data_IF_334602039080
#
_entry.id   IF_334602039080
#
_cell.length_a   1.000
_cell.length_b   1.000
_cell.length_c   1.000
_cell.angle_alpha   90.00
_cell.angle_beta   90.00
_cell.angle_gamma   90.00
#
_symmetry.space_group_name_H-M   'P 1'
#
loop_
_entity.id
_entity.type
_entity.pdbx_description
1 polymer ?
#
# COMPACT_ATOMS: atom_id res chain seq x y z
N UNK A 1 23.06 23.26 -28.32
CA UNK A 1 22.81 21.68 -28.49
C UNK A 1 23.17 21.31 -26.90
N UNK A 2 22.47 19.96 -26.32
CA UNK A 2 22.61 19.69 -24.49
C UNK A 2 21.72 19.95 -23.73
N UNK A 3 20.45 19.60 -23.38
CA UNK A 3 20.16 19.48 -22.45
C UNK A 3 19.04 18.87 -22.55
N UNK A 4 19.52 17.34 -23.00
CA UNK A 4 18.52 16.33 -22.78
C UNK A 4 18.34 14.72 -21.90
N UNK A 5 18.83 14.86 -20.70
CA UNK A 5 18.99 13.73 -19.63
C UNK A 5 18.63 14.45 -18.09
N UNK A 6 17.27 14.44 -17.84
CA UNK A 6 16.60 14.47 -16.48
C UNK A 6 15.29 14.52 -16.56
N UNK A 7 14.65 13.18 -17.43
CA UNK A 7 13.20 13.29 -17.23
C UNK A 7 12.63 11.62 -17.73
N UNK A 8 14.03 10.48 -17.23
CA UNK A 8 13.95 9.25 -17.88
C UNK A 8 13.90 7.95 -17.02
N UNK A 9 13.09 8.62 -15.77
CA UNK A 9 13.01 7.22 -14.10
C UNK A 9 11.05 7.51 -13.81
N UNK A 10 10.11 7.79 -14.95
CA UNK A 10 9.02 7.30 -14.74
C UNK A 10 8.44 7.22 -15.93
N UNK A 11 9.01 5.80 -16.68
CA UNK A 11 8.38 5.05 -17.56
C UNK A 11 6.86 4.74 -16.79
N UNK A 12 5.87 5.32 -16.56
CA UNK A 12 4.64 4.89 -16.63
C UNK A 12 4.09 3.24 -18.16
N UNK A 13 4.80 2.49 -16.93
CA UNK A 13 4.74 1.09 -18.03
C UNK A 13 3.48 0.72 -18.31
N UNK A 14 2.33 1.14 -19.54
CA UNK A 14 1.27 0.38 -19.78
C UNK A 14 1.33 -0.48 -18.85
N UNK A 15 0.62 -0.87 -17.82
CA UNK A 15 0.37 -1.89 -16.46
C UNK A 15 -0.60 -2.82 -17.60
N UNK A 16 -0.07 -4.02 -17.90
CA UNK A 16 -0.40 -5.14 -19.22
C UNK A 16 -1.27 -6.23 -18.12
N UNK A 17 -1.93 -4.93 -17.10
CA UNK A 17 -3.03 -5.40 -16.44
C UNK A 17 -2.44 -7.12 -15.47
N UNK A 18 -1.12 -7.37 -15.77
CA UNK A 18 -0.70 -7.92 -14.23
C UNK A 18 -0.50 -7.83 -13.36
N UNK A 19 -0.69 -8.37 -12.35
CA UNK A 19 -0.11 -7.83 -10.91
C UNK A 19 1.42 -7.61 -10.47
N UNK A 20 1.97 -6.74 -9.70
CA UNK A 20 3.53 -6.27 -9.70
C UNK A 20 3.56 -6.16 -8.33
N UNK A 21 4.77 -7.09 -7.69
CA UNK A 21 4.92 -6.91 -6.48
C UNK A 21 5.31 -5.28 -6.03
N UNK A 22 4.83 -4.60 -5.11
CA UNK A 22 5.49 -3.50 -4.72
C UNK A 22 6.76 -3.21 -3.49
N UNK A 23 7.24 -4.28 -3.27
CA UNK A 23 8.29 -4.24 -2.35
C UNK A 23 7.86 -3.34 -1.01
N UNK A 24 8.80 -3.19 -0.21
CA UNK A 24 8.67 -2.51 1.05
C UNK A 24 7.95 -2.80 1.91
N UNK A 25 7.25 -2.10 2.60
CA UNK A 25 6.09 -3.22 3.57
C UNK A 25 5.32 -3.79 3.30
N UNK A 26 5.06 -3.96 1.84
CA UNK A 26 4.18 -5.35 1.62
C UNK A 26 4.93 -6.46 1.22
N UNK A 27 4.05 -7.50 1.66
CA UNK A 27 4.53 -8.56 1.22
C UNK A 27 4.23 -9.05 -0.47
N UNK A 28 4.76 -10.06 -1.16
CA UNK A 28 5.03 -9.72 -2.56
C UNK A 28 3.90 -10.76 -3.06
N UNK A 29 3.09 -10.46 -3.96
CA UNK A 29 2.14 -11.13 -4.40
C UNK A 29 2.32 -12.73 -4.74
N UNK A 30 1.59 -13.22 -4.17
CA UNK A 30 1.55 -15.04 -5.01
C UNK A 30 0.77 -15.06 -6.33
N UNK A 31 0.54 -13.51 -7.18
CA UNK A 31 -0.25 -13.53 -8.32
C UNK A 31 1.22 -12.92 -9.09
N UNK A 32 2.14 -12.25 -8.62
CA UNK A 32 3.21 -11.64 -9.39
C UNK A 32 3.18 -12.38 -11.04
N UNK A 33 2.96 -11.43 -11.75
CA UNK A 33 3.18 -11.72 -13.40
C UNK A 33 1.94 -12.34 -14.14
N UNK A 34 0.90 -12.95 -12.82
CA UNK A 34 -0.81 -13.04 -13.78
C UNK A 34 -1.72 -11.92 -13.13
N UNK A 35 -2.88 -12.20 -13.76
CA UNK A 35 -3.81 -11.32 -14.13
C UNK A 35 -4.44 -11.16 -12.59
N UNK A 36 -4.99 -9.88 -12.13
CA UNK A 36 -5.88 -10.35 -10.84
C UNK A 36 -7.23 -10.90 -11.13
N UNK A 37 -7.22 -11.71 -9.74
CA UNK A 37 -8.20 -12.72 -10.03
C UNK A 37 -9.29 -12.86 -9.21
N UNK A 38 -10.83 -13.31 -9.36
CA UNK A 38 -11.40 -13.70 -7.66
C UNK A 38 -11.13 -14.90 -6.57
N UNK A 39 -10.96 -13.95 -5.39
CA UNK A 39 -10.67 -15.07 -4.16
C UNK A 39 -11.99 -15.96 -4.13
N UNK A 40 -11.99 -17.15 -4.23
CA UNK A 40 -12.58 -18.49 -3.93
C UNK A 40 -12.83 -18.07 -1.93
N UNK A 41 -14.24 -18.64 -1.59
CA UNK A 41 -14.03 -18.59 -0.20
C UNK A 41 -13.63 -19.65 -0.01
N UNK A 42 -13.20 -19.96 1.96
CA UNK A 42 -12.49 -20.89 2.61
C UNK A 42 -10.63 -20.26 2.56
N UNK A 43 -10.07 -21.23 2.37
CA UNK A 43 -8.55 -21.21 2.74
C UNK A 43 -7.42 -20.17 2.82
N UNK A 44 -8.26 -19.55 1.36
CA UNK A 44 -7.60 -18.73 0.66
C UNK A 44 -8.75 -17.29 0.82
N UNK A 45 -9.09 -17.42 1.78
CA UNK A 45 -10.50 -16.42 1.84
C UNK A 45 -9.73 -15.24 1.78
N UNK A 46 -10.10 -13.56 1.64
CA UNK A 46 -9.30 -12.38 2.10
C UNK A 46 -10.21 -12.37 3.59
N UNK A 47 -9.91 -12.60 4.78
CA UNK A 47 -10.17 -12.34 6.18
C UNK A 47 -9.99 -10.91 6.42
N UNK A 48 -9.50 -10.07 5.65
CA UNK A 48 -9.61 -8.34 5.77
C UNK A 48 -9.63 -8.28 4.36
N UNK A 49 -10.02 -6.89 3.56
CA UNK A 49 -10.17 -6.31 2.65
C UNK A 49 -11.30 -7.07 1.51
N UNK A 50 -12.28 -7.58 2.21
CA UNK A 50 -13.14 -7.85 1.36
C UNK A 50 -13.82 -7.28 0.19
N UNK A 51 -13.78 -6.03 0.57
CA UNK A 51 -14.65 -5.53 -0.77
C UNK A 51 -14.04 -5.95 -2.37
N UNK A 52 -12.59 -6.27 -1.93
CA UNK A 52 -11.76 -5.87 -3.75
C UNK A 52 -11.84 -7.86 -4.15
N UNK A 53 -12.21 -9.10 -3.34
CA UNK A 53 -12.56 -10.43 -3.10
C UNK A 53 -13.46 -10.98 -4.86
N UNK A 54 -13.99 -9.70 -5.41
CA UNK A 54 -14.00 -10.55 -6.90
C UNK A 54 -13.23 -9.85 -7.79
N UNK A 55 -12.14 -9.15 -7.35
CA UNK A 55 -11.26 -9.20 -8.25
C UNK A 55 -9.88 -8.36 -8.02
N UNK A 56 -8.86 -9.42 -7.77
CA UNK A 56 -7.43 -8.68 -6.53
C UNK A 56 -6.28 -9.86 -7.21
N UNK A 57 -4.67 -8.86 -6.82
CA UNK A 57 -3.96 -9.30 -6.67
C UNK A 57 -3.72 -10.08 -5.48
N UNK A 58 -4.81 -9.89 -4.38
CA UNK A 58 -3.53 -10.04 -3.30
C UNK A 58 -4.52 -11.65 -2.78
N UNK A 59 -3.87 -12.21 -1.73
CA UNK A 59 -4.50 -13.57 -0.87
C UNK A 59 -3.95 -12.85 0.77
N UNK A 60 -4.34 -13.88 1.51
CA UNK A 60 -3.86 -14.24 2.96
C UNK A 60 -2.53 -13.13 3.63
N UNK A 61 -1.44 -13.39 2.69
CA UNK A 61 -0.31 -12.58 2.43
C UNK A 61 -0.30 -11.30 3.11
N UNK A 62 -1.47 -10.54 2.18
CA UNK A 62 -1.31 -9.30 1.69
C UNK A 62 -2.21 -8.82 2.96
N UNK A 63 -3.34 -9.47 3.42
CA UNK A 63 -4.05 -8.89 4.42
C UNK A 63 -4.08 -9.12 5.82
N UNK A 64 -3.06 -9.97 6.19
CA UNK A 64 -2.77 -9.92 7.55
C UNK A 64 -2.08 -9.15 8.31
N UNK A 65 -1.69 -9.09 7.70
CA UNK A 65 -0.82 -7.00 8.10
C UNK A 65 -1.38 -6.11 8.46
N UNK A 66 -1.66 -6.05 7.43
CA UNK A 66 -3.57 -4.85 7.36
C UNK A 66 -4.46 -5.31 8.84
N UNK A 67 -5.30 -5.87 8.87
CA UNK A 67 -5.71 -6.94 10.05
C UNK A 67 -4.85 -6.77 11.28
N UNK A 68 -3.70 -6.88 11.12
CA UNK A 68 -3.21 -6.72 12.68
C UNK A 68 -2.98 -5.14 12.86
N UNK A 69 -2.92 -4.30 11.94
CA UNK A 69 -2.73 -2.57 12.07
C UNK A 69 -4.19 -2.23 12.15
N UNK A 70 -5.48 -2.53 11.55
CA UNK A 70 -6.91 -2.46 12.24
C UNK A 70 -7.06 -2.91 13.83
N UNK A 71 -6.63 -3.96 14.04
CA UNK A 71 -7.22 -4.84 15.37
C UNK A 71 -6.12 -4.10 16.18
N UNK A 72 -4.71 -3.36 16.21
CA UNK A 72 -3.67 -2.41 17.20
C UNK A 72 -4.45 -1.15 17.26
N UNK A 73 -5.19 -0.31 16.04
CA UNK A 73 -6.35 0.98 16.35
C UNK A 73 -7.31 1.09 16.84
N UNK A 74 -8.01 -0.06 16.65
CA UNK A 74 -9.48 -0.90 17.15
C UNK A 74 -9.15 -1.16 18.82
N UNK A 75 -8.00 -1.71 19.33
CA UNK A 75 -7.85 -1.88 20.72
C UNK A 75 -6.91 -0.35 21.89
N UNK A 76 -7.19 0.61 21.30
CA UNK A 76 -6.50 1.52 22.46
C UNK A 76 -8.16 2.27 22.23
N UNK A 77 -9.03 1.75 21.80
CA UNK A 77 -10.22 2.95 21.98
C UNK A 77 -10.86 4.00 21.32
N UNK A 78 -9.62 4.99 20.90
CA UNK A 78 -9.52 5.83 19.98
C UNK A 78 -9.96 6.08 19.15
N UNK A 79 -10.17 4.96 17.87
CA UNK A 79 -10.77 5.23 16.68
C UNK A 79 -12.37 4.89 16.58
N UNK A 80 -13.00 5.93 16.51
CA UNK A 80 -14.34 5.35 15.98
C UNK A 80 -14.52 4.46 14.85
N UNK A 81 -15.69 3.77 14.52
CA UNK A 81 -15.92 3.17 13.85
C UNK A 81 -15.59 3.57 12.22
N UNK A 82 -15.75 4.93 11.96
CA UNK A 82 -15.68 5.50 10.43
C UNK A 82 -14.48 5.61 10.15
N UNK A 83 -13.33 5.94 11.35
CA UNK A 83 -11.87 5.96 11.25
C UNK A 83 -11.50 4.54 10.82
N UNK A 84 -12.10 3.35 11.43
CA UNK A 84 -11.66 1.79 11.42
C UNK A 84 -12.00 1.54 10.16
N UNK A 85 -13.44 2.13 9.61
CA UNK A 85 -13.76 1.59 8.32
C UNK A 85 -12.77 2.19 7.16
N UNK A 86 -12.37 3.29 7.66
CA UNK A 86 -11.63 4.03 6.15
C UNK A 86 -10.20 3.43 6.34
N UNK A 87 -9.32 3.06 7.67
CA UNK A 87 -8.14 3.21 7.83
C UNK A 87 -8.09 1.46 6.96
N UNK A 88 -9.16 0.52 7.02
CA UNK A 88 -9.44 -0.39 6.31
C UNK A 88 -8.93 -0.01 5.24
N UNK A 89 -9.79 0.66 4.40
CA UNK A 89 -9.81 0.60 2.89
C UNK A 89 -8.09 1.57 2.56
N UNK A 90 -7.82 2.05 3.44
CA UNK A 90 -6.20 2.81 2.90
C UNK A 90 -5.19 1.37 3.12
N UNK A 91 -5.15 0.41 4.14
CA UNK A 91 -4.41 -0.54 4.51
C UNK A 91 -4.84 -1.79 3.31
N UNK A 92 -6.00 -1.68 2.87
CA UNK A 92 -6.59 -2.87 1.46
C UNK A 92 -6.18 -1.84 0.67
N UNK A 93 -5.96 -0.91 0.30
CA UNK A 93 -5.54 0.17 -0.96
C UNK A 93 -5.02 -1.08 -2.14
N UNK A 94 -4.10 -1.15 -1.59
CA UNK A 94 -2.65 -2.19 -2.31
C UNK A 94 -3.86 -3.84 -2.77
N UNK A 95 -4.91 -4.14 -2.56
CA UNK A 95 -5.90 -4.67 -3.32
C UNK A 95 -6.77 -4.56 -4.11
N UNK A 96 -6.70 -3.52 -3.93
CA UNK A 96 -7.42 -2.51 -5.37
C UNK A 96 -6.89 -3.39 -6.91
N UNK A 97 -7.62 -3.89 -7.76
CA UNK A 97 -7.10 -4.53 -9.19
C UNK A 97 -6.58 -3.40 -10.21
N UNK A 98 -6.98 -2.07 -9.80
CA UNK A 98 -6.08 -0.79 -10.98
C UNK A 98 -4.77 -0.63 -10.12
N UNK A 99 -4.64 -0.97 -8.46
CA UNK A 99 -3.10 -0.49 -7.99
C UNK A 99 -2.38 -1.64 -8.30
N UNK A 100 -2.62 -2.67 -7.89
CA UNK A 100 -1.52 -3.81 -7.76
C UNK A 100 -1.48 -4.34 -8.69
N UNK A 101 -1.61 -3.90 -9.90
CA UNK A 101 -1.05 -3.89 -11.57
C UNK A 101 -0.25 -2.86 -11.50
N UNK A 102 -0.10 -1.64 -11.16
CA UNK A 102 0.58 -0.79 -11.23
C UNK A 102 2.30 -0.71 -10.50
N UNK A 103 2.88 -0.32 -11.33
CA UNK A 103 4.34 -0.54 -9.87
C UNK A 103 4.26 0.69 -9.52
N UNK A 104 4.60 0.68 -8.51
CA UNK A 104 5.46 2.01 -7.24
C UNK A 104 4.63 2.19 -6.66
N UNK A 105 4.54 2.72 -5.51
CA UNK A 105 3.52 2.82 -3.91
C UNK A 105 1.58 3.00 -4.65
N UNK A 106 0.98 2.86 -3.91
CA UNK A 106 -0.51 3.36 -4.39
C UNK A 106 -0.55 4.98 -4.07
N UNK A 107 -1.34 5.23 -5.30
CA UNK A 107 -1.69 6.37 -5.63
C UNK A 107 -3.00 6.71 -4.95
N UNK A 108 -3.25 7.76 -4.05
CA UNK A 108 -4.31 7.87 -3.34
C UNK A 108 -5.24 9.33 -3.19
N UNK A 109 -6.42 9.42 -3.92
CA UNK A 109 -7.00 10.60 -4.07
C UNK A 109 -6.60 11.34 -2.95
N UNK A 110 -6.74 12.55 -3.24
CA UNK A 110 -6.91 13.50 -1.89
C UNK A 110 -7.80 13.48 -0.91
N UNK A 111 -9.06 13.58 -1.61
CA UNK A 111 -10.12 13.47 -0.82
C UNK A 111 -10.55 12.42 -0.18
N UNK A 112 -9.83 11.51 -0.35
CA UNK A 112 -9.58 10.16 0.45
C UNK A 112 -8.79 10.48 1.89
N UNK A 113 -7.68 10.94 1.21
CA UNK A 113 -6.80 11.20 2.40
C UNK A 113 -7.26 12.09 3.70
N UNK A 114 -7.84 12.93 3.41
CA UNK A 114 -8.82 14.21 3.92
C UNK A 114 -9.87 13.47 4.72
N UNK A 115 -10.91 12.61 3.90
CA UNK A 115 -11.63 11.98 5.37
C UNK A 115 -10.81 11.27 5.97
N UNK A 116 -9.96 10.09 5.47
CA UNK A 116 -9.33 9.42 6.81
C UNK A 116 -8.75 10.34 8.04
N UNK A 117 -8.26 11.25 7.51
CA UNK A 117 -7.54 12.16 8.01
C UNK A 117 -8.23 13.13 9.37
N UNK A 118 -9.68 13.56 8.69
CA UNK A 118 -10.80 14.11 9.23
C UNK A 118 -11.39 12.96 10.76
N UNK A 119 -11.63 11.70 9.68
CA UNK A 119 -12.50 10.86 10.53
C UNK A 119 -11.59 10.56 11.80
N UNK A 120 -9.88 10.11 11.85
CA UNK A 120 -9.11 9.56 12.55
C UNK A 120 -7.86 10.28 13.73
N UNK A 121 -8.83 11.97 13.41
CA UNK A 121 -7.94 13.01 13.99
C UNK A 121 -7.43 13.10 15.69
N UNK A 122 -8.64 12.34 16.08
CA UNK A 122 -8.58 12.04 17.50
C UNK A 122 -7.93 10.74 17.83
N UNK A 123 -7.25 9.58 16.92
CA UNK A 123 -7.20 8.63 17.74
C UNK A 123 -5.33 8.49 17.65
N UNK A 124 -5.14 7.78 18.77
CA UNK A 124 -3.48 7.67 18.46
C UNK A 124 -3.29 6.45 17.94
N UNK A 125 -1.95 6.78 16.73
CA UNK A 125 -1.21 5.55 16.44
C UNK A 125 -0.20 5.44 17.25
N UNK A 126 0.37 4.17 17.55
CA UNK A 126 1.33 3.60 17.85
C UNK A 126 2.53 3.04 16.92
N UNK A 127 3.01 4.43 16.26
CA UNK A 127 3.60 3.84 15.15
C UNK A 127 4.83 3.12 15.26
N UNK A 128 5.03 1.75 15.04
CA UNK A 128 6.06 1.56 15.16
C UNK A 128 6.90 2.08 13.93
N UNK A 129 8.06 2.58 13.98
CA UNK A 129 8.73 3.81 13.22
C UNK A 129 8.96 2.58 11.75
N UNK A 130 8.35 3.25 11.02
CA UNK A 130 8.10 2.66 9.67
C UNK A 130 9.65 3.47 9.14
N UNK A 131 10.56 1.66 8.80
CA UNK A 131 11.68 1.92 8.51
C UNK A 131 11.38 1.77 6.69
N UNK A 132 11.05 2.99 6.11
CA UNK A 132 10.71 3.55 5.03
C UNK A 132 12.76 3.30 4.77
N UNK A 133 12.55 1.95 3.93
CA UNK A 133 13.54 1.43 2.87
C UNK A 133 13.52 2.58 2.03
N UNK A 134 13.44 4.01 2.01
CA UNK A 134 14.45 4.73 0.99
C UNK A 134 15.59 3.78 0.64
N UNK A 135 15.74 3.49 -0.19
CA UNK A 135 16.93 3.17 -1.13
C UNK A 135 17.49 4.60 -0.94
N UNK A 136 17.81 5.55 -0.20
CA UNK A 136 18.42 7.09 -0.17
C UNK A 136 19.73 6.08 -0.80
N UNK A 137 20.39 6.66 -2.05
CA UNK A 137 21.95 6.09 -1.89
C UNK A 137 22.60 7.11 -0.66
N UNK A 138 23.34 6.37 0.01
CA UNK A 138 24.32 6.74 1.13
C UNK A 138 25.08 8.01 0.59
N UNK A 139 24.04 9.13 1.16
CA UNK A 139 25.02 10.50 0.65
C UNK A 139 25.22 11.46 1.88
N UNK A 140 25.52 10.67 2.89
CA UNK A 140 26.50 11.24 4.08
C UNK A 140 27.35 10.28 5.09
N UNK A 141 28.44 10.33 3.87
CA UNK A 141 29.82 10.19 4.22
C UNK A 141 30.99 10.44 3.22
N UNK A 142 31.00 12.11 2.76
CA UNK A 142 32.51 12.24 2.69
C UNK A 142 32.79 13.89 2.24
N UNK A 143 33.44 14.12 3.34
CA UNK A 143 34.18 15.43 4.13
C UNK A 143 34.83 16.23 2.55
N UNK A 144 34.81 17.84 3.23
CA UNK A 144 36.15 18.37 1.87
C UNK A 144 36.38 18.14 0.76
N UNK A 145 35.81 19.42 -0.12
CA UNK A 145 37.53 20.20 -0.86
C UNK A 145 36.50 21.21 -1.30
N UNK A 146 37.10 22.56 -1.55
CA UNK A 146 36.39 23.82 -1.86
C UNK A 146 36.37 24.82 -0.94
#
# INVERSE_FOLDING_TARGET
>A
MEHLTLFKYFNVGKSNGLCVSQGGRFPPFSSDGKPPKKVSRGSKDLTLCRVFRQKTCCDVAQTHPALLNIRKLASTGEANQECLQLWELLECSICNPQVGVQPGPPRLCSSLCDRIFNACSDAYFSMEAMTLVYNVPQLLDSKTIG
#
